data_IF_444809745272
#
_entry.id   IF_444809745272
#
_cell.length_a   1.000
_cell.length_b   1.000
_cell.length_c   1.000
_cell.angle_alpha   90.00
_cell.angle_beta   90.00
_cell.angle_gamma   90.00
#
_symmetry.space_group_name_H-M   'P 1'
#
loop_
_entity.id
_entity.type
_entity.pdbx_description
1 polymer ?
#
# COMPACT_ATOMS: atom_id res chain seq x y z
N UNK A 1 19.42 -34.65 22.71
CA UNK A 1 19.83 -33.70 22.81
C UNK A 1 18.69 -32.84 23.46
N UNK A 2 18.71 -31.80 24.24
CA UNK A 2 17.74 -31.33 24.94
C UNK A 2 17.50 -30.17 24.41
N UNK A 3 16.17 -30.33 23.81
CA UNK A 3 15.88 -28.94 22.46
C UNK A 3 15.61 -27.67 23.44
N UNK A 4 16.31 -26.54 22.87
CA UNK A 4 16.21 -25.54 23.69
C UNK A 4 15.08 -25.02 23.60
N UNK A 5 13.64 -23.72 24.71
CA UNK A 5 13.05 -24.01 24.29
C UNK A 5 12.69 -22.88 23.33
N UNK A 6 12.18 -22.74 22.33
CA UNK A 6 11.98 -21.62 21.16
C UNK A 6 11.40 -20.19 22.07
N UNK A 7 12.72 -19.24 21.72
CA UNK A 7 12.48 -18.05 22.13
C UNK A 7 11.26 -17.15 21.04
N UNK A 8 10.48 -16.63 21.94
CA UNK A 8 9.55 -15.74 21.24
C UNK A 8 10.49 -14.69 20.99
N UNK A 9 9.88 -14.70 19.38
CA UNK A 9 10.68 -13.01 18.86
C UNK A 9 10.33 -11.86 19.76
N UNK A 10 9.18 -11.60 20.19
CA UNK A 10 8.88 -10.52 21.53
C UNK A 10 10.22 -10.51 22.11
N UNK A 11 10.61 -11.56 22.85
CA UNK A 11 11.47 -11.63 24.13
C UNK A 11 12.48 -11.13 23.32
N UNK A 12 13.01 -11.80 21.98
CA UNK A 12 14.40 -11.46 21.52
C UNK A 12 14.64 -9.46 21.23
N UNK A 13 13.48 -9.05 21.01
CA UNK A 13 13.48 -7.87 20.53
C UNK A 13 13.47 -7.27 21.61
N UNK A 14 13.13 -7.67 22.64
CA UNK A 14 13.39 -6.99 24.24
C UNK A 14 14.08 -6.81 24.75
N UNK A 15 15.23 -7.72 24.42
CA UNK A 15 16.90 -8.23 24.65
C UNK A 15 17.54 -7.44 24.38
N UNK A 16 17.29 -7.10 22.90
CA UNK A 16 18.45 -5.99 22.03
C UNK A 16 17.86 -4.99 21.92
N UNK A 17 16.89 -4.48 22.93
CA UNK A 17 16.06 -3.19 22.46
C UNK A 17 17.14 -1.76 23.13
N UNK A 18 16.63 -0.76 22.23
CA UNK A 18 17.61 0.53 22.77
C UNK A 18 17.27 0.74 24.40
N UNK A 19 16.44 0.98 24.98
CA UNK A 19 16.57 1.12 26.38
C UNK A 19 17.15 -0.21 27.46
N UNK A 20 17.89 -1.60 27.13
CA UNK A 20 18.58 -2.27 27.28
C UNK A 20 19.96 -1.66 26.97
N UNK A 21 20.36 -1.10 25.70
CA UNK A 21 21.45 -0.72 25.19
C UNK A 21 21.86 0.42 25.91
N UNK A 22 20.73 1.43 26.22
CA UNK A 22 21.07 2.66 27.02
C UNK A 22 21.35 2.46 28.70
N UNK A 23 20.83 1.23 29.12
CA UNK A 23 21.13 1.04 30.67
C UNK A 23 22.39 0.50 30.85
N UNK A 24 22.59 -0.28 30.26
CA UNK A 24 24.39 -0.63 29.65
C UNK A 24 25.45 0.46 29.82
N UNK A 25 24.94 1.13 28.83
CA UNK A 25 25.60 2.49 28.57
C UNK A 25 25.68 3.45 29.86
N UNK A 26 24.66 3.89 30.73
CA UNK A 26 24.64 4.37 31.87
C UNK A 26 25.35 3.93 32.69
N UNK A 27 25.06 2.32 33.28
CA UNK A 27 25.65 1.37 34.33
C UNK A 27 27.41 1.55 33.95
N UNK A 28 27.88 1.78 32.69
CA UNK A 28 29.25 2.05 31.94
C UNK A 28 29.92 2.78 32.57
N UNK A 29 29.16 4.29 32.29
CA UNK A 29 29.27 5.90 32.45
C UNK A 29 29.43 6.22 34.40
N UNK A 30 28.45 5.67 34.89
CA UNK A 30 28.70 5.80 36.40
C UNK A 30 29.34 4.70 37.02
N UNK A 31 29.61 4.07 36.63
CA UNK A 31 30.69 3.03 36.93
C UNK A 31 30.41 2.27 38.43
N UNK A 32 28.91 1.92 37.95
CA UNK A 32 28.34 0.66 39.28
C UNK A 32 28.86 -0.07 39.87
N UNK A 33 28.07 0.06 41.26
CA UNK A 33 29.08 -0.59 42.42
C UNK A 33 29.27 -2.37 41.89
N UNK A 34 30.30 -2.91 41.42
CA UNK A 34 30.34 -4.21 41.41
C UNK A 34 30.76 -4.67 40.22
N UNK A 35 31.24 -3.38 38.97
CA UNK A 35 31.48 -3.67 37.59
C UNK A 35 33.32 -3.20 37.68
N UNK A 36 33.99 -3.73 37.37
CA UNK A 36 35.48 -3.60 37.56
C UNK A 36 35.84 -3.18 35.89
N UNK A 37 36.93 -3.07 36.01
CA UNK A 37 37.33 -2.23 34.25
C UNK A 37 36.94 -3.15 33.59
N UNK A 38 37.05 -4.31 33.35
CA UNK A 38 36.72 -5.42 32.40
C UNK A 38 35.41 -5.65 32.27
N UNK A 39 34.94 -5.35 32.96
CA UNK A 39 32.94 -5.70 33.16
C UNK A 39 32.91 -4.41 32.57
N UNK A 40 33.29 -3.21 33.02
CA UNK A 40 32.64 -2.10 32.13
C UNK A 40 33.28 -1.86 30.20
N UNK A 41 34.18 -2.34 30.33
CA UNK A 41 34.64 -2.83 28.62
C UNK A 41 33.36 -3.97 28.10
N UNK A 42 33.12 -4.65 28.45
CA UNK A 42 32.37 -5.69 28.61
C UNK A 42 30.46 -5.25 28.13
N UNK A 43 30.08 -3.98 29.27
CA UNK A 43 29.10 -3.83 29.13
C UNK A 43 28.90 -2.51 28.02
N UNK A 44 29.67 -1.84 27.87
CA UNK A 44 30.15 -0.92 26.50
C UNK A 44 30.19 -1.43 25.26
N UNK A 45 31.02 -2.90 25.46
CA UNK A 45 30.92 -3.29 24.01
C UNK A 45 29.38 -3.82 23.68
N UNK A 46 28.55 -4.20 24.31
CA UNK A 46 27.49 -5.34 24.79
C UNK A 46 26.35 -3.94 24.25
N UNK A 47 26.73 -3.06 25.41
CA UNK A 47 25.42 -1.64 24.14
C UNK A 47 25.29 -1.06 23.14
N UNK A 48 26.22 -0.82 22.20
CA UNK A 48 27.06 -1.03 21.15
C UNK A 48 26.42 -1.80 20.12
N UNK A 49 26.96 -3.11 20.53
CA UNK A 49 25.89 -4.54 19.99
C UNK A 49 24.32 -4.60 20.24
N UNK A 50 23.80 -3.99 21.14
CA UNK A 50 22.28 -4.13 20.96
C UNK A 50 21.86 -2.99 20.49
N UNK A 51 22.64 -1.70 20.10
CA UNK A 51 21.77 -0.28 19.62
C UNK A 51 22.13 -0.81 18.33
N UNK A 52 22.92 -1.07 17.87
CA UNK A 52 23.44 -2.02 16.23
C UNK A 52 22.30 -2.72 15.74
N UNK A 53 22.25 -3.66 16.74
CA UNK A 53 20.95 -4.36 16.12
C UNK A 53 19.75 -4.19 16.50
N UNK A 54 19.23 -2.98 17.51
CA UNK A 54 18.12 -2.78 17.27
C UNK A 54 17.52 -1.44 16.20
N UNK A 55 18.98 -0.86 15.71
CA UNK A 55 18.27 0.07 14.42
C UNK A 55 18.38 -0.73 12.98
N UNK A 56 18.90 -1.94 13.38
CA UNK A 56 19.04 -2.49 12.23
C UNK A 56 17.56 -3.64 11.96
N UNK A 57 17.26 -3.74 12.59
CA UNK A 57 15.83 -4.59 13.26
C UNK A 57 14.50 -3.32 12.78
N UNK A 58 14.92 -2.32 13.22
CA UNK A 58 13.91 -1.16 13.26
C UNK A 58 13.97 -0.98 11.67
N UNK A 59 15.33 -0.44 11.30
CA UNK A 59 15.14 -0.49 9.40
C UNK A 59 14.84 -1.26 8.77
N UNK A 60 14.95 -2.28 8.77
CA UNK A 60 14.18 -3.85 8.29
C UNK A 60 12.88 -3.90 8.52
N UNK A 61 12.12 -3.15 9.74
CA UNK A 61 10.41 -3.54 10.67
C UNK A 61 9.79 -2.17 10.24
N UNK A 62 10.43 -1.59 9.67
CA UNK A 62 9.55 -0.24 9.15
C UNK A 62 8.10 -0.23 8.32
N UNK A 63 7.39 0.58 8.97
CA UNK A 63 5.57 0.06 9.24
C UNK A 63 5.02 1.69 8.40
N UNK A 64 6.04 2.83 8.41
CA UNK A 64 5.41 4.08 8.09
C UNK A 64 6.62 5.01 7.48
N UNK A 65 6.22 5.81 6.58
CA UNK A 65 6.96 6.88 5.92
C UNK A 65 7.36 8.08 6.93
N UNK A 66 6.24 8.18 7.99
CA UNK A 66 6.23 9.38 9.00
C UNK A 66 6.29 8.77 10.47
N UNK A 67 7.19 7.36 10.70
CA UNK A 67 7.52 7.46 11.94
C UNK A 67 8.08 8.14 12.69
N UNK A 68 8.00 8.56 13.93
CA UNK A 68 9.11 9.32 14.90
C UNK A 68 10.46 9.31 14.96
N UNK A 69 10.81 7.70 14.47
CA UNK A 69 11.92 7.16 15.06
C UNK A 69 12.32 7.29 13.54
N UNK A 70 13.90 7.75 13.55
CA UNK A 70 14.62 7.95 12.16
C UNK A 70 14.51 6.49 11.21
N UNK A 71 14.94 5.38 12.10
CA UNK A 71 15.20 4.43 11.83
C UNK A 71 14.18 3.35 11.30
N UNK A 72 13.14 3.77 12.21
CA UNK A 72 11.54 2.85 11.70
C UNK A 72 10.94 3.41 10.23
N UNK A 73 11.40 4.72 9.84
CA UNK A 73 11.22 5.05 8.61
C UNK A 73 11.45 4.22 7.21
N UNK A 74 10.18 4.25 6.42
CA UNK A 74 10.76 3.32 5.12
C UNK A 74 11.84 4.09 4.39
N UNK A 75 12.21 3.22 3.49
CA UNK A 75 13.81 3.88 2.48
C UNK A 75 12.73 4.56 1.65
N UNK A 76 13.70 5.67 1.98
CA UNK A 76 13.13 7.20 0.82
C UNK A 76 14.63 7.58 0.96
N UNK A 77 14.41 8.52 -0.33
CA UNK A 77 15.64 9.73 -1.01
C UNK A 77 16.42 10.62 0.38
N UNK A 78 15.60 10.93 1.76
CA UNK A 78 15.77 11.24 2.58
C UNK A 78 16.06 10.79 3.42
N UNK A 79 15.98 8.91 4.06
CA UNK A 79 16.05 8.55 4.72
C UNK A 79 17.36 8.50 5.37
N UNK A 80 17.90 8.06 6.26
CA UNK A 80 19.10 7.75 6.85
C UNK A 80 19.60 6.07 7.06
N UNK A 81 17.98 5.57 6.52
CA UNK A 81 18.11 4.12 6.43
C UNK A 81 18.70 3.28 5.65
N UNK A 82 19.27 4.01 4.26
CA UNK A 82 19.94 3.78 3.47
C UNK A 82 21.47 3.33 4.05
N UNK A 83 21.87 4.48 4.48
CA UNK A 83 23.37 4.32 5.13
C UNK A 83 23.22 3.33 6.10
N UNK A 84 22.51 3.53 7.07
CA UNK A 84 22.30 2.60 8.48
C UNK A 84 22.69 1.00 7.97
N UNK A 85 21.55 0.51 7.04
CA UNK A 85 22.01 -1.00 6.42
C UNK A 85 23.03 -1.05 5.88
N UNK A 86 23.74 -0.01 4.93
CA UNK A 86 25.42 -0.52 4.45
C UNK A 86 26.37 -0.74 5.45
N UNK A 87 26.09 0.28 6.82
CA UNK A 87 27.45 0.41 7.61
C UNK A 87 26.73 -0.82 8.66
N UNK A 88 25.66 -1.15 8.55
CA UNK A 88 25.55 -3.04 8.77
C UNK A 88 25.90 -4.00 8.44
N UNK A 89 25.87 -4.24 7.41
CA UNK A 89 26.33 -5.01 6.28
C UNK A 89 28.32 -5.16 6.89
N UNK A 90 28.96 -3.51 6.29
CA UNK A 90 29.80 -3.94 6.54
C UNK A 90 30.29 -4.44 8.66
N UNK A 91 29.83 -3.87 9.31
CA UNK A 91 29.57 -4.33 10.81
C UNK A 91 29.26 -5.70 11.18
N UNK A 92 28.57 -6.68 9.91
CA UNK A 92 28.08 -7.90 10.30
C UNK A 92 29.22 -9.09 9.73
N UNK A 93 29.76 -8.08 8.48
CA UNK A 93 31.22 -8.56 8.32
C UNK A 93 31.89 -8.92 9.15
N UNK A 94 32.58 -8.01 9.38
CA UNK A 94 33.72 -8.22 10.89
C UNK A 94 33.63 -9.49 11.84
N UNK A 95 31.90 -9.59 12.22
CA UNK A 95 31.39 -10.25 12.98
C UNK A 95 31.59 -11.85 12.14
N UNK A 96 31.26 -12.28 10.95
CA UNK A 96 31.46 -13.31 10.07
C UNK A 96 32.67 -13.80 9.88
N UNK A 97 34.05 -13.15 10.33
CA UNK A 97 35.13 -13.44 10.56
C UNK A 97 35.46 -13.97 11.38
N UNK A 98 35.16 -13.67 12.57
CA UNK A 98 35.39 -14.22 14.07
C UNK A 98 34.07 -15.16 13.95
N UNK A 99 33.44 -15.21 13.91
CA UNK A 99 32.12 -16.20 14.54
C UNK A 99 31.51 -17.13 12.95
N UNK A 100 31.99 -17.96 12.69
CA UNK A 100 31.05 -19.05 11.88
C UNK A 100 29.90 -19.17 12.26
N UNK A 101 29.24 -18.76 11.81
CA UNK A 101 27.53 -18.86 11.93
C UNK A 101 26.89 -18.36 10.46
N UNK A 102 25.88 -19.50 10.39
CA UNK A 102 25.51 -18.90 8.87
C UNK A 102 24.08 -17.91 9.29
N UNK A 103 24.04 -17.47 10.53
CA UNK A 103 22.72 -16.55 10.39
C UNK A 103 23.47 -15.22 9.89
N UNK A 104 24.89 -14.56 10.06
CA UNK A 104 25.30 -13.07 9.82
C UNK A 104 25.25 -12.94 8.41
N UNK A 105 26.05 -14.35 7.42
CA UNK A 105 25.98 -14.31 6.20
C UNK A 105 24.57 -14.42 5.32
N UNK A 106 23.72 -14.71 6.22
CA UNK A 106 22.37 -15.01 5.65
C UNK A 106 21.53 -13.28 5.56
N UNK A 107 22.21 -12.63 6.89
CA UNK A 107 21.35 -11.01 7.36
C UNK A 107 22.25 -10.19 6.25
N UNK A 108 23.75 -10.64 5.95
CA UNK A 108 24.14 -9.62 4.68
C UNK A 108 23.41 -9.89 3.48
N UNK A 109 23.10 -11.41 3.00
CA UNK A 109 22.32 -11.39 1.66
C UNK A 109 21.18 -10.87 1.71
N UNK A 110 20.18 -10.56 3.23
CA UNK A 110 19.16 -10.14 3.18
C UNK A 110 19.30 -8.62 2.88
N UNK A 111 20.01 -7.93 3.70
CA UNK A 111 20.10 -6.73 3.68
C UNK A 111 20.61 -6.02 2.16
N UNK A 112 21.27 -6.74 1.24
CA UNK A 112 21.77 -6.67 0.04
C UNK A 112 20.63 -6.76 -0.61
N UNK A 113 20.02 -7.80 -1.02
CA UNK A 113 18.74 -7.66 -1.84
C UNK A 113 17.80 -6.89 -1.71
N UNK A 114 17.19 -6.10 -0.44
CA UNK A 114 16.57 -4.80 0.07
C UNK A 114 17.72 -4.04 -0.97
N UNK A 115 18.15 -3.81 -0.16
CA UNK A 115 19.73 -2.39 -1.26
C UNK A 115 19.33 -2.31 -2.57
N UNK A 116 19.34 -3.70 -3.36
CA UNK A 116 19.21 -4.08 -4.71
C UNK A 116 18.04 -3.51 -5.04
N UNK A 117 16.95 -3.83 -4.34
CA UNK A 117 15.53 -4.06 -4.73
C UNK A 117 15.29 -2.17 -4.67
N UNK A 118 15.86 -1.48 -3.62
CA UNK A 118 15.79 0.21 -3.67
C UNK A 118 16.11 0.72 -4.44
N UNK A 119 17.42 0.26 -4.88
CA UNK A 119 18.10 1.10 -6.71
C UNK A 119 17.77 0.87 -7.56
N UNK A 120 16.96 -0.64 -7.62
CA UNK A 120 16.39 -0.67 -8.52
C UNK A 120 15.04 0.35 -8.86
N UNK A 121 14.26 0.20 -8.17
CA UNK A 121 13.49 1.45 -7.37
C UNK A 121 13.45 2.90 -7.61
N UNK A 122 14.57 3.36 -7.27
CA UNK A 122 15.17 4.41 -7.71
C UNK A 122 15.56 4.47 -9.21
N UNK A 123 16.07 3.98 -9.80
CA UNK A 123 16.52 4.17 -11.29
C UNK A 123 14.99 3.94 -12.09
N UNK A 124 14.15 3.11 -11.88
CA UNK A 124 12.57 2.87 -12.40
C UNK A 124 11.60 4.32 -11.94
N UNK A 125 12.15 4.80 -11.29
CA UNK A 125 11.23 6.10 -10.23
C UNK A 125 10.21 5.37 -9.12
N UNK A 126 10.29 5.97 -7.65
CA UNK A 126 9.53 5.97 -6.73
C UNK A 126 7.68 5.83 -7.34
N UNK A 127 6.78 5.81 -6.96
CA UNK A 127 5.54 6.00 -6.95
C UNK A 127 5.34 7.26 -7.53
N UNK A 128 5.59 8.28 -6.99
CA UNK A 128 5.88 9.82 -7.54
C UNK A 128 6.08 10.02 -8.84
N UNK A 129 6.93 9.41 -9.36
CA UNK A 129 8.36 10.06 -10.37
C UNK A 129 8.20 9.02 -11.35
N UNK A 130 7.12 7.42 -11.61
CA UNK A 130 7.10 7.21 -12.85
C UNK A 130 6.87 7.37 -13.58
N UNK A 131 6.86 7.24 -15.46
CA UNK A 131 6.33 8.02 -16.29
C UNK A 131 5.22 6.80 -16.85
N UNK A 132 4.30 7.41 -17.69
CA UNK A 132 3.06 6.90 -18.41
C UNK A 132 4.17 5.66 -19.19
N UNK A 133 4.98 6.16 -19.56
CA UNK A 133 5.88 5.16 -20.75
C UNK A 133 6.57 3.70 -19.77
N UNK A 134 7.17 3.98 -18.77
CA UNK A 134 8.15 3.00 -18.11
C UNK A 134 6.23 1.89 -17.32
N UNK A 135 5.60 2.56 -17.16
CA UNK A 135 4.07 1.67 -16.58
C UNK A 135 3.95 0.77 -17.93
N UNK A 136 3.93 1.29 -19.18
CA UNK A 136 3.47 0.99 -20.52
C UNK A 136 4.32 -0.27 -20.41
N UNK A 137 5.57 -0.07 -20.50
CA UNK A 137 6.60 -1.25 -20.57
C UNK A 137 7.02 -2.23 -19.28
N UNK A 138 6.53 -2.08 -18.04
CA UNK A 138 6.68 -2.80 -17.18
C UNK A 138 4.88 -3.71 -17.23
N UNK A 139 3.81 -3.24 -17.40
CA UNK A 139 2.43 -3.81 -17.69
C UNK A 139 3.27 -5.15 -18.97
N UNK A 140 3.81 -4.33 -19.99
CA UNK A 140 4.11 -5.69 -21.18
C UNK A 140 4.40 -6.87 -21.26
N UNK A 141 5.58 -6.40 -19.97
CA UNK A 141 6.68 -7.31 -19.38
C UNK A 141 6.09 -8.41 -18.37
N UNK A 142 4.51 -8.10 -18.11
CA UNK A 142 3.86 -9.25 -16.92
C UNK A 142 3.23 -9.78 -17.98
N UNK A 143 3.09 -9.83 -19.24
CA UNK A 143 2.90 -10.58 -19.83
C UNK A 143 1.44 -11.26 -20.08
N UNK A 144 0.55 -10.66 -19.20
CA UNK A 144 -1.00 -10.56 -19.06
C UNK A 144 -1.97 -11.33 -20.13
N UNK A 145 -2.46 -12.17 -20.09
CA UNK A 145 -3.11 -12.95 -20.85
C UNK A 145 -4.25 -12.20 -21.25
N UNK A 146 -4.72 -12.28 -22.81
CA UNK A 146 -5.69 -11.52 -23.19
C UNK A 146 -5.92 -10.27 -23.33
N UNK A 147 -5.01 -9.42 -22.52
CA UNK A 147 -5.21 -8.16 -22.32
C UNK A 147 -4.65 -7.12 -23.31
N UNK A 148 -5.36 -6.16 -23.44
CA UNK A 148 -4.70 -5.03 -24.90
C UNK A 148 -4.91 -3.71 -24.59
N UNK A 149 -3.94 -2.72 -24.32
CA UNK A 149 -3.61 -1.98 -24.12
C UNK A 149 -3.47 -0.68 -25.05
N UNK A 150 -4.71 0.26 -25.74
CA UNK A 150 -4.89 1.25 -26.26
C UNK A 150 -3.87 2.41 -26.12
N UNK A 151 -4.20 2.72 -24.96
CA UNK A 151 -3.72 4.15 -24.06
C UNK A 151 -3.34 4.41 -22.95
N UNK A 152 -2.51 4.76 -22.64
CA UNK A 152 -2.30 4.90 -20.98
C UNK A 152 -2.45 6.65 -20.83
N UNK A 153 -2.83 7.35 -20.03
CA UNK A 153 -2.47 8.66 -19.89
C UNK A 153 -2.46 9.46 -17.89
N UNK A 154 -1.73 10.45 -17.69
CA UNK A 154 -2.00 10.61 -16.28
C UNK A 154 -3.42 11.30 -16.20
N UNK A 155 -3.90 10.59 -14.76
CA UNK A 155 -5.27 11.00 -14.74
C UNK A 155 -4.78 12.31 -13.81
N UNK A 156 -5.74 13.66 -14.61
CA UNK A 156 -5.76 15.04 -13.95
C UNK A 156 -5.94 15.28 -12.67
N UNK A 157 -6.79 14.31 -12.11
CA UNK A 157 -7.46 14.76 -10.82
C UNK A 157 -6.94 14.67 -9.41
N UNK A 158 -6.83 15.37 -8.73
CA UNK A 158 -6.11 15.21 -7.30
C UNK A 158 -5.63 13.89 -6.29
N UNK A 159 -4.70 13.01 -6.79
CA UNK A 159 -5.14 11.93 -6.56
C UNK A 159 -5.07 11.83 -4.72
N UNK A 160 -5.39 10.92 -4.29
CA UNK A 160 -5.52 10.68 -2.31
C UNK A 160 -4.13 10.24 -2.09
N UNK A 161 -3.27 9.65 -2.76
CA UNK A 161 -1.84 8.69 -2.46
C UNK A 161 -1.42 8.59 -3.92
N UNK A 162 -0.11 9.40 -4.43
CA UNK A 162 0.89 9.18 -5.39
C UNK A 162 0.17 9.39 -6.83
N UNK A 163 0.89 9.17 -7.83
CA UNK A 163 0.42 9.45 -9.33
C UNK A 163 -1.01 8.10 -9.51
N UNK A 164 -1.35 8.58 -10.64
CA UNK A 164 -2.74 7.69 -11.08
C UNK A 164 -2.95 8.01 -12.29
N UNK A 165 -2.68 6.41 -12.80
CA UNK A 165 -3.24 6.29 -14.50
C UNK A 165 -4.08 5.84 -14.81
N UNK A 166 -4.63 6.40 -16.12
CA UNK A 166 -5.77 5.80 -16.74
C UNK A 166 -5.41 5.19 -17.73
N UNK A 167 -6.09 3.90 -17.46
CA UNK A 167 -5.81 2.68 -18.68
C UNK A 167 -6.91 2.25 -19.67
N UNK A 168 -6.38 2.87 -20.73
CA UNK A 168 -7.80 2.70 -21.78
C UNK A 168 -7.65 1.05 -22.83
N UNK A 169 -8.10 0.26 -22.38
CA UNK A 169 -8.33 -1.27 -23.08
C UNK A 169 -9.30 -1.35 -24.03
N UNK A 170 -9.33 -2.56 -24.75
CA UNK A 170 -9.79 -3.06 -25.81
C UNK A 170 -10.61 -3.55 -25.45
N UNK A 171 -12.24 -3.67 -25.76
CA UNK A 171 -13.34 -4.47 -25.14
C UNK A 171 -13.20 -6.14 -25.13
N UNK A 172 -12.08 -6.61 -25.95
CA UNK A 172 -12.12 -7.98 -25.65
C UNK A 172 -10.98 -8.62 -24.44
N UNK A 173 -10.77 -7.13 -24.03
CA UNK A 173 -9.18 -7.56 -23.09
C UNK A 173 -10.06 -8.24 -21.38
N UNK A 174 -9.33 -8.68 -20.96
CA UNK A 174 -9.69 -9.94 -20.03
C UNK A 174 -9.19 -9.04 -18.65
N UNK A 175 -10.00 -8.10 -18.11
CA UNK A 175 -10.62 -7.65 -16.67
C UNK A 175 -9.47 -7.83 -15.64
N UNK A 176 -10.36 -9.34 -15.45
CA UNK A 176 -9.59 -10.45 -14.23
C UNK A 176 -8.14 -10.50 -13.95
N UNK A 177 -7.53 -10.91 -15.06
CA UNK A 177 -5.97 -11.07 -15.01
C UNK A 177 -5.59 -9.57 -14.68
N UNK A 178 -6.14 -8.44 -15.07
CA UNK A 178 -5.63 -7.18 -14.78
C UNK A 178 -5.89 -7.09 -12.86
N UNK A 179 -7.10 -6.40 -12.89
CA UNK A 179 -7.37 -6.79 -10.97
C UNK A 179 -6.66 -7.82 -10.64
N UNK A 180 -6.60 -8.82 -10.99
CA UNK A 180 -5.32 -10.32 -10.21
C UNK A 180 -4.29 -9.44 -9.84
N UNK A 181 -3.88 -8.69 -10.99
CA UNK A 181 -1.93 -8.16 -10.68
C UNK A 181 -2.14 -7.12 -9.39
N UNK A 182 -1.45 -7.31 -8.57
CA UNK A 182 -1.13 -6.26 -7.02
C UNK A 182 0.38 -5.60 -7.48
N UNK A 183 1.33 -6.28 -8.08
CA UNK A 183 2.32 -5.56 -8.34
C UNK A 183 2.85 -4.95 -9.62
N UNK A 184 3.38 -3.85 -9.89
CA UNK A 184 3.85 -3.15 -10.95
C UNK A 184 5.12 -2.91 -10.42
N UNK A 185 6.36 -3.36 -11.39
CA UNK A 185 7.62 -2.86 -10.77
C UNK A 185 7.95 -2.51 -8.97
N UNK A 186 7.42 -3.58 -8.63
CA UNK A 186 7.67 -4.33 -7.57
C UNK A 186 7.28 -3.38 -6.38
N UNK A 187 6.29 -2.52 -7.06
CA UNK A 187 5.67 -1.27 -6.21
C UNK A 187 3.59 -2.02 -5.99
N UNK A 188 3.08 -1.97 -4.72
CA UNK A 188 1.97 -2.38 -4.49
C UNK A 188 1.06 -0.98 -5.26
N UNK A 189 0.22 -2.07 -6.32
CA UNK A 189 -0.94 -0.93 -7.26
C UNK A 189 -2.35 -1.33 -6.42
N UNK A 190 -3.40 -0.88 -6.84
CA UNK A 190 -4.86 -0.63 -6.78
C UNK A 190 -5.28 -0.51 -7.92
N UNK A 191 -6.37 -1.18 -8.41
CA UNK A 191 -7.44 -0.91 -9.54
C UNK A 191 -8.31 -0.88 -9.27
N UNK A 192 -8.50 0.49 -9.80
CA UNK A 192 -10.25 0.95 -10.06
C UNK A 192 -10.80 1.23 -11.08
N UNK A 193 -12.31 0.74 -11.50
CA UNK A 193 -13.11 1.36 -12.46
C UNK A 193 -13.31 2.87 -12.71
N UNK A 194 -12.73 3.86 -13.77
CA UNK A 194 -13.61 4.83 -13.90
C UNK A 194 -14.47 4.57 -13.80
N UNK A 195 -15.65 5.57 -12.21
CA UNK A 195 -17.09 5.92 -12.58
C UNK A 195 -17.47 6.99 -13.45
N UNK A 196 -18.22 6.83 -14.13
CA UNK A 196 -18.61 7.85 -14.81
C UNK A 196 -19.88 8.52 -14.13
N UNK A 197 -19.67 9.91 -14.43
CA UNK A 197 -20.38 11.05 -13.69
C UNK A 197 -21.86 11.35 -14.27
N UNK A 198 -22.85 10.31 -14.16
CA UNK A 198 -23.99 10.85 -14.77
C UNK A 198 -24.70 11.73 -14.08
N UNK A 199 -25.31 12.63 -14.50
CA UNK A 199 -26.12 13.65 -13.63
C UNK A 199 -26.82 12.82 -12.94
N UNK A 200 -27.30 13.54 -11.77
CA UNK A 200 -28.32 12.83 -10.41
C UNK A 200 -29.68 12.78 -11.33
N UNK A 201 -30.38 11.79 -11.29
CA UNK A 201 -32.21 11.50 -11.72
C UNK A 201 -32.64 11.75 -10.12
N UNK A 202 -33.53 12.52 -10.46
CA UNK A 202 -34.21 12.82 -9.58
C UNK A 202 -35.41 11.69 -8.93
N UNK A 203 -35.26 10.85 -7.94
CA UNK A 203 -36.35 9.50 -7.44
C UNK A 203 -37.50 10.17 -6.97
N UNK A 204 -38.05 11.60 -6.99
CA UNK A 204 -39.51 11.99 -6.98
C UNK A 204 -40.24 12.44 -8.18
N UNK A 205 -39.22 13.28 -8.86
CA UNK A 205 -40.24 14.07 -10.29
C UNK A 205 -39.17 13.14 -11.33
N UNK A 206 -38.30 12.06 -11.12
CA UNK A 206 -37.87 11.86 -12.66
C UNK A 206 -37.06 12.98 -13.38
N UNK A 207 -36.60 13.84 -12.99
CA UNK A 207 -35.94 14.90 -13.63
C UNK A 207 -34.45 14.56 -13.71
N UNK A 208 -33.90 14.62 -14.72
CA UNK A 208 -31.94 15.12 -14.37
C UNK A 208 -31.61 16.44 -13.35
N UNK A 209 -30.91 16.18 -12.63
CA UNK A 209 -29.49 17.38 -12.36
C UNK A 209 -30.14 17.64 -11.04
N UNK A 210 -30.66 16.90 -10.37
CA UNK A 210 -30.94 17.20 -9.27
C UNK A 210 -31.25 16.22 -8.32
N UNK A 211 -31.32 15.57 -6.67
CA UNK A 211 -31.18 15.30 -6.00
C UNK A 211 -32.95 14.99 -5.31
N UNK A 212 -33.24 14.10 -4.62
CA UNK A 212 -34.70 14.12 -4.33
C UNK A 212 -35.10 14.64 -2.83
N UNK A 213 -33.98 14.92 -2.14
CA UNK A 213 -34.17 15.66 -1.20
C UNK A 213 -34.42 16.87 -0.62
N UNK A 214 -34.22 17.50 -1.96
CA UNK A 214 -34.46 19.17 -2.22
C UNK A 214 -35.55 18.98 -3.43
N UNK A 215 -36.61 18.61 -3.56
CA UNK A 215 -37.12 18.05 -4.65
C UNK A 215 -39.12 18.57 -4.39
N UNK A 216 -39.34 19.68 -4.68
CA UNK A 216 -40.54 20.30 -4.18
C UNK A 216 -41.77 20.05 -5.23
N UNK A 217 -40.81 19.29 -6.51
CA UNK A 217 -42.34 19.02 -7.61
C UNK A 217 -43.09 17.72 -6.97
N UNK A 218 -43.93 17.46 -7.69
CA UNK A 218 -44.74 15.63 -7.67
C UNK A 218 -43.94 14.72 -7.55
N UNK A 219 -44.19 13.76 -6.81
CA UNK A 219 -44.09 12.48 -7.38
C UNK A 219 -43.96 12.03 -8.73
N UNK A 220 -43.59 11.25 -9.31
CA UNK A 220 -43.75 10.79 -10.77
C UNK A 220 -43.11 9.71 -10.77
N UNK A 221 -44.07 8.23 -11.07
CA UNK A 221 -43.99 6.74 -11.13
C UNK A 221 -43.10 6.83 -12.53
N UNK A 222 -41.96 6.01 -12.21
CA UNK A 222 -40.51 5.25 -12.60
C UNK A 222 -41.39 4.30 -14.07
N UNK A 223 -42.70 3.65 -13.95
CA UNK A 223 -43.19 2.71 -14.68
C UNK A 223 -44.55 3.32 -15.43
N UNK A 224 -44.86 4.32 -15.09
CA UNK A 224 -46.33 4.54 -15.69
C UNK A 224 -46.42 6.17 -16.03
N UNK A 225 -45.88 6.92 -14.93
CA UNK A 225 -45.58 8.15 -15.36
C UNK A 225 -46.28 9.28 -14.76
N UNK A 226 -47.35 8.53 -13.97
CA UNK A 226 -48.57 9.08 -13.46
C UNK A 226 -47.99 10.05 -12.00
N UNK A 227 -48.81 10.63 -10.87
CA UNK A 227 -48.38 11.49 -10.24
C UNK A 227 -48.97 10.71 -9.06
N UNK A 228 -47.81 9.79 -9.09
CA UNK A 228 -48.24 8.57 -7.48
C UNK A 228 -47.20 8.26 -6.82
N UNK A 229 -47.28 8.30 -5.14
CA UNK A 229 -46.11 7.67 -4.19
C UNK A 229 -45.68 6.40 -4.53
N UNK A 230 -44.42 6.32 -3.81
CA UNK A 230 -43.77 5.38 -3.74
C UNK A 230 -44.79 3.73 -3.46
N UNK A 231 -44.89 2.66 -4.14
CA UNK A 231 -45.86 1.54 -3.43
C UNK A 231 -47.06 1.84 -4.27
N UNK A 232 -47.52 2.93 -4.75
CA UNK A 232 -49.13 2.89 -4.92
C UNK A 232 -49.21 2.72 -6.26
N UNK A 233 -48.24 2.40 -7.48
CA UNK A 233 -48.09 1.64 -8.76
C UNK A 233 -48.82 0.70 -9.23
N UNK A 234 -49.99 0.15 -9.41
CA UNK A 234 -50.79 -0.85 -10.00
C UNK A 234 -50.11 -1.85 -11.20
N UNK A 235 -49.43 -0.89 -11.96
CA UNK A 235 -48.24 -1.61 -13.12
C UNK A 235 -47.50 -2.83 -12.61
N UNK A 236 -47.66 -3.77 -13.18
CA UNK A 236 -46.42 -4.86 -12.84
C UNK A 236 -45.28 -4.29 -13.92
N UNK A 237 -44.13 -4.61 -13.39
CA UNK A 237 -42.88 -4.54 -14.11
C UNK A 237 -42.66 -5.44 -14.84
N UNK A 238 -43.73 -7.05 -15.22
CA UNK A 238 -42.92 -7.62 -16.30
C UNK A 238 -44.02 -7.69 -17.38
N UNK A 239 -44.92 -7.03 -17.34
CA UNK A 239 -45.47 -6.22 -18.65
C UNK A 239 -44.98 -5.23 -19.26
N UNK A 240 -43.98 -5.40 -20.38
CA UNK A 240 -43.05 -4.42 -20.95
C UNK A 240 -44.18 -3.30 -21.71
N UNK A 241 -45.32 -3.43 -22.14
CA UNK A 241 -46.21 -2.64 -23.22
C UNK A 241 -46.84 -1.54 -21.77
N UNK A 242 -47.48 -2.13 -20.81
CA UNK A 242 -47.81 -1.15 -19.75
C UNK A 242 -46.60 -0.18 -19.00
N UNK A 243 -45.43 -0.46 -19.53
CA UNK A 243 -44.41 0.54 -19.01
C UNK A 243 -43.89 1.44 -19.89
N UNK A 244 -43.94 2.83 -19.52
CA UNK A 244 -43.79 3.44 -19.89
C UNK A 244 -42.73 4.92 -19.50
N UNK A 245 -41.84 5.53 -20.29
CA UNK A 245 -40.74 5.87 -19.81
C UNK A 245 -40.60 7.62 -19.76
N UNK A 246 -40.34 8.61 -19.03
CA UNK A 246 -40.93 9.91 -18.68
C UNK A 246 -40.19 10.65 -19.10
N UNK A 247 -38.72 9.84 -19.29
CA UNK A 247 -37.65 10.63 -20.31
C UNK A 247 -37.62 10.53 -21.63
N UNK A 248 -37.90 9.55 -22.13
CA UNK A 248 -38.12 9.23 -23.64
C UNK A 248 -39.79 9.27 -24.05
N UNK A 249 -40.57 9.41 -23.15
CA UNK A 249 -42.16 9.19 -23.53
C UNK A 249 -42.38 7.96 -24.21
N UNK A 250 -41.73 6.79 -24.50
CA UNK A 250 -41.97 5.80 -25.30
C UNK A 250 -42.66 4.91 -24.23
N UNK A 251 -43.49 3.85 -25.03
CA UNK A 251 -43.62 2.43 -24.09
C UNK A 251 -42.58 1.26 -24.65
N UNK A 252 -42.79 0.23 -23.33
CA UNK A 252 -41.90 -0.68 -23.59
C UNK A 252 -41.06 -0.86 -22.36
N UNK A 253 -40.42 0.00 -21.98
CA UNK A 253 -39.67 -0.20 -20.70
C UNK A 253 -39.65 1.31 -19.97
N UNK A 254 -39.64 1.03 -18.44
CA UNK A 254 -39.47 2.11 -17.41
C UNK A 254 -37.87 2.41 -17.42
N UNK A 255 -38.43 3.70 -16.88
CA UNK A 255 -37.37 4.79 -16.38
C UNK A 255 -36.34 4.14 -15.82
N UNK A 256 -34.67 4.31 -16.36
CA UNK A 256 -33.59 3.41 -15.31
C UNK A 256 -32.93 4.51 -14.29
N UNK A 257 -33.02 4.21 -12.82
CA UNK A 257 -32.84 5.07 -12.13
C UNK A 257 -31.27 4.23 -11.74
#
# INVERSE_FOLDING_TARGET
MKVKPKMKVSLAVQVFSHSVGAALMTATLNKEIGLNTADLGIAAATSDFCTRLNRIFDCLNARSFNDPNPYRKGLSKSTRVEDELKKAVDWIKTIVDEIRSPVFPNLILTINGILLLWDRLKSKGLHDQMSTKDVLTELNKLALENVYIKKISEFAGKPRNGKTFLLQLTPDSNLRALFNTKYIAHQVIKWETLKKSEPPQCRRCQRIDHVAANCHMKYRCVKCTKDRGPGQCKVNSDNKEDLQCILCGKTGHQNRL
#
